data_IF_512254392782
#
_entry.id   IF_512254392782
#
_cell.length_a   1.000
_cell.length_b   1.000
_cell.length_c   1.000
_cell.angle_alpha   90.00
_cell.angle_beta   90.00
_cell.angle_gamma   90.00
#
_symmetry.space_group_name_H-M   'P 1'
#
loop_
_entity.id
_entity.type
_entity.pdbx_description
1 polymer ?
#
# COMPACT_ATOMS: atom_id res chain seq x y z
N UNK A 1 -1.52 -12.77 -4.71
CA UNK A 1 -3.12 -14.29 -5.05
C UNK A 1 -2.40 -15.05 -5.08
N UNK A 2 -2.68 -16.27 -5.26
CA UNK A 2 -1.94 -17.65 -5.28
C UNK A 2 -1.64 -17.95 -6.79
N UNK A 3 -0.05 -18.15 -6.83
CA UNK A 3 -0.07 -18.65 -7.63
C UNK A 3 -0.33 -19.14 -8.89
N UNK A 4 -0.91 -19.94 -8.78
CA UNK A 4 -1.92 -20.73 -9.87
C UNK A 4 -3.54 -20.17 -9.96
N UNK A 5 -3.63 -18.91 -9.23
CA UNK A 5 -4.81 -18.30 -9.61
C UNK A 5 -4.88 -17.98 -11.38
N UNK A 6 -6.75 -18.14 -11.20
CA UNK A 6 -7.07 -18.00 -13.00
C UNK A 6 -6.63 -16.66 -13.43
N UNK A 7 -6.43 -15.44 -12.80
CA UNK A 7 -6.11 -14.29 -13.15
C UNK A 7 -4.62 -13.90 -13.49
N UNK A 8 -4.23 -14.03 -14.71
CA UNK A 8 -3.02 -13.82 -14.87
C UNK A 8 -2.20 -12.12 -14.87
N UNK A 9 -3.17 -11.00 -15.07
CA UNK A 9 -2.79 -10.11 -15.23
C UNK A 9 -4.06 -9.43 -14.58
N UNK A 10 -3.62 -7.97 -14.46
CA UNK A 10 -4.64 -6.72 -13.68
C UNK A 10 -5.49 -6.67 -13.99
N UNK A 11 -5.47 -6.79 -16.02
CA UNK A 11 -7.15 -6.49 -16.03
C UNK A 11 -8.03 -7.93 -15.97
N UNK A 12 -7.44 -9.02 -15.87
CA UNK A 12 -8.09 -10.30 -15.55
C UNK A 12 -8.88 -9.82 -14.55
N UNK A 13 -8.58 -9.53 -13.42
CA UNK A 13 -8.76 -9.35 -11.88
C UNK A 13 -10.09 -8.05 -12.23
N UNK A 14 -9.84 -7.28 -12.73
CA UNK A 14 -10.74 -6.27 -12.90
C UNK A 14 -11.62 -6.29 -13.44
N UNK A 15 -11.77 -7.09 -14.29
CA UNK A 15 -12.90 -7.69 -15.60
C UNK A 15 -14.13 -8.23 -14.59
N UNK A 16 -13.33 -9.33 -13.90
CA UNK A 16 -13.82 -10.36 -12.66
C UNK A 16 -14.74 -9.34 -11.49
N UNK A 17 -13.84 -8.19 -10.80
CA UNK A 17 -14.77 -7.25 -9.90
C UNK A 17 -15.71 -6.72 -10.67
N UNK A 18 -15.70 -6.06 -12.10
CA UNK A 18 -16.20 -5.58 -12.57
C UNK A 18 -17.75 -5.97 -12.83
N UNK A 19 -17.38 -7.22 -13.10
CA UNK A 19 -18.44 -8.07 -13.90
C UNK A 19 -19.39 -8.97 -12.42
N UNK A 20 -18.96 -8.72 -10.92
CA UNK A 20 -19.40 -9.39 -9.81
C UNK A 20 -19.06 -8.81 -8.58
N UNK A 21 -19.48 -7.59 -9.02
CA UNK A 21 -19.13 -6.23 -8.06
C UNK A 21 -19.61 -7.22 -6.47
N UNK A 22 -18.56 -7.14 -5.03
CA UNK A 22 -18.75 -7.49 -3.89
C UNK A 22 -18.72 -9.37 -3.81
N UNK A 23 -17.94 -9.97 -4.69
CA UNK A 23 -17.90 -10.84 -4.64
C UNK A 23 -16.79 -11.36 -4.99
N UNK A 24 -15.37 -10.27 -5.49
CA UNK A 24 -14.31 -11.20 -5.46
C UNK A 24 -13.67 -10.87 -4.21
N UNK A 25 -12.95 -11.78 -3.41
CA UNK A 25 -12.52 -11.31 -1.86
C UNK A 25 -11.18 -10.77 -2.07
N UNK A 26 -11.09 -9.68 -1.00
CA UNK A 26 -9.40 -9.02 -0.92
C UNK A 26 -9.42 -9.08 0.62
N UNK A 27 -8.43 -9.85 0.64
CA UNK A 27 -7.83 -9.37 2.49
C UNK A 27 -7.11 -8.13 2.41
N UNK A 28 -6.98 -7.45 4.09
CA UNK A 28 -6.27 -6.29 4.07
C UNK A 28 -5.84 -6.60 5.54
N UNK A 29 -4.89 -5.56 6.20
CA UNK A 29 -4.85 -5.68 7.27
C UNK A 29 -5.12 -4.82 8.58
N UNK A 30 -6.19 -4.74 8.79
CA UNK A 30 -7.14 -4.37 9.82
C UNK A 30 -8.01 -3.27 9.19
N UNK A 31 -9.30 -2.69 9.65
CA UNK A 31 -10.23 -1.88 9.25
C UNK A 31 -9.60 -0.46 9.10
N UNK A 32 -9.49 0.36 8.21
CA UNK A 32 -8.68 1.39 8.31
C UNK A 32 -7.39 1.82 8.35
N UNK A 33 -6.67 0.37 8.32
CA UNK A 33 -5.16 0.16 7.75
C UNK A 33 -4.55 0.52 6.89
N UNK A 34 -3.96 0.96 6.69
CA UNK A 34 -3.08 1.58 5.32
C UNK A 34 -3.20 0.33 4.06
N UNK A 35 -3.05 -0.81 4.31
CA UNK A 35 -3.80 -2.18 3.60
C UNK A 35 -5.02 -1.66 2.89
N UNK A 36 -5.99 -1.78 3.92
CA UNK A 36 -7.43 -1.55 3.37
C UNK A 36 -7.74 -0.08 2.52
N UNK A 37 -6.90 0.69 3.14
CA UNK A 37 -7.15 2.36 2.53
C UNK A 37 -6.58 2.28 1.12
N UNK A 38 -5.64 1.20 0.79
CA UNK A 38 -5.40 0.99 -0.49
C UNK A 38 -5.75 0.29 -1.27
N UNK A 39 -7.13 -1.00 -0.31
CA UNK A 39 -7.82 -1.49 -1.70
C UNK A 39 -8.59 -0.50 -1.91
N UNK A 40 -9.61 0.15 -0.81
CA UNK A 40 -10.15 1.07 -0.89
C UNK A 40 -9.89 2.10 -1.86
N UNK A 41 -8.78 2.45 -2.17
CA UNK A 41 -8.31 4.02 -3.10
C UNK A 41 -8.21 2.72 -4.81
N UNK A 42 -8.20 1.55 -4.35
CA UNK A 42 -8.09 0.96 -5.91
C UNK A 42 -9.43 0.46 -6.33
N UNK A 43 -10.60 -0.07 -5.55
CA UNK A 43 -11.68 -0.14 -5.55
C UNK A 43 -12.40 1.29 -5.81
N UNK A 44 -12.06 2.42 -5.73
CA UNK A 44 -12.38 3.84 -6.31
C UNK A 44 -11.92 4.14 -7.53
N UNK A 45 -10.70 3.46 -7.94
CA UNK A 45 -10.20 3.95 -9.39
C UNK A 45 -10.63 2.80 -10.18
N UNK A 46 -10.81 2.05 -10.02
CA UNK A 46 -11.26 0.71 -11.18
C UNK A 46 -12.99 0.95 -11.39
N UNK A 47 -13.69 1.92 -10.16
CA UNK A 47 -14.99 1.94 -10.06
C UNK A 47 -15.61 -0.05 -9.98
N UNK A 48 -15.15 -0.46 -8.96
CA UNK A 48 -15.34 -1.75 -8.55
C UNK A 48 -15.53 -2.16 -7.28
N UNK A 49 -16.16 -3.00 -6.45
CA UNK A 49 -16.64 -3.12 -5.38
C UNK A 49 -16.05 -4.47 -4.72
N UNK A 50 -15.20 -4.64 -3.97
CA UNK A 50 -14.35 -5.91 -2.97
C UNK A 50 -15.54 -6.13 -2.14
N UNK A 51 -15.18 -7.55 -1.72
CA UNK A 51 -15.86 -8.51 -0.09
C UNK A 51 -14.34 -8.63 0.46
N UNK A 52 -14.44 -7.21 1.18
CA UNK A 52 -13.22 -6.93 1.98
C UNK A 52 -13.40 -7.96 3.36
N UNK A 53 -12.44 -8.76 3.46
CA UNK A 53 -12.05 -9.58 4.43
C UNK A 53 -10.90 -9.24 5.25
N UNK A 54 -10.88 -8.53 6.74
CA UNK A 54 -9.37 -8.28 7.79
C UNK A 54 -9.32 -9.32 8.29
N UNK A 55 -8.16 -8.88 8.11
CA UNK A 55 -6.92 -9.98 8.93
C UNK A 55 -5.69 -9.13 10.05
N UNK A 56 -5.77 -10.17 11.01
CA UNK A 56 -4.76 -9.33 11.99
C UNK A 56 -3.47 -8.84 11.58
N UNK A 57 -3.01 -8.24 10.50
CA UNK A 57 -1.96 -7.89 9.81
C UNK A 57 -1.48 -8.06 8.53
N UNK A 58 -0.85 -7.85 7.50
CA UNK A 58 -0.45 -8.04 6.41
C UNK A 58 -0.01 -9.32 6.13
N UNK A 59 0.78 -10.13 7.09
CA UNK A 59 1.32 -11.53 7.07
C UNK A 59 0.19 -12.64 7.17
N UNK A 60 -0.69 -12.22 7.97
CA UNK A 60 -1.97 -12.69 8.01
C UNK A 60 -2.20 -13.27 6.56
N UNK A 61 -2.53 -11.98 6.42
CA UNK A 61 -3.45 -11.70 4.62
C UNK A 61 -2.85 -12.15 3.79
N UNK A 62 -1.61 -13.14 3.75
CA UNK A 62 -0.37 -13.52 2.64
C UNK A 62 -1.10 -14.87 2.88
N UNK A 63 -1.29 -15.11 4.14
CA UNK A 63 -1.32 -17.10 4.57
C UNK A 63 -3.02 -16.99 4.26
N UNK A 64 -3.89 -16.30 4.27
CA UNK A 64 -5.47 -16.45 3.67
C UNK A 64 -5.36 -16.37 2.20
N UNK A 65 -4.36 -15.73 1.39
CA UNK A 65 -4.13 -16.06 -0.21
C UNK A 65 -3.46 -17.51 -0.09
N UNK A 66 -2.19 -17.88 0.58
CA UNK A 66 -1.97 -19.21 0.41
C UNK A 66 -2.83 -20.29 0.57
N UNK A 67 -3.94 -20.03 1.47
CA UNK A 67 -4.78 -21.06 2.01
C UNK A 67 -6.17 -21.60 1.01
N UNK A 68 -5.86 -20.42 -0.15
CA UNK A 68 -7.39 -20.17 -1.17
C UNK A 68 -8.25 -19.63 -0.11
N UNK A 69 -8.09 -18.54 0.90
CA UNK A 69 -9.41 -18.28 1.77
C UNK A 69 -10.11 -17.24 1.31
N UNK A 70 -8.99 -16.80 0.42
CA UNK A 70 -9.35 -15.59 -0.27
C UNK A 70 -8.89 -14.95 -1.67
N UNK A 71 -9.31 -14.62 -2.80
CA UNK A 71 -9.00 -14.50 -4.12
C UNK A 71 -7.52 -13.49 -4.03
N UNK A 72 -7.37 -12.72 -3.37
CA UNK A 72 -6.46 -11.35 -3.34
C UNK A 72 -6.21 -11.05 -2.25
N UNK A 73 -4.52 -10.50 -2.00
CA UNK A 73 -4.56 -9.47 -1.02
C UNK A 73 -4.05 -8.33 -1.62
N UNK A 74 -4.76 -6.97 -0.68
CA UNK A 74 -3.10 -5.74 -0.62
C UNK A 74 -2.20 -5.78 0.37
N UNK A 75 -1.29 -6.18 0.55
CA UNK A 75 -0.26 -6.22 1.57
C UNK A 75 0.59 -5.10 1.47
N UNK A 76 2.13 -5.34 2.08
CA UNK A 76 2.99 -4.50 2.00
C UNK A 76 4.21 -5.54 1.64
N UNK A 77 4.75 -4.53 0.61
CA UNK A 77 6.12 -6.01 0.28
C UNK A 77 6.77 -6.53 0.86
N UNK A 78 7.37 -6.44 1.96
CA UNK A 78 8.18 -7.30 3.01
C UNK A 78 7.24 -8.55 3.40
N UNK A 79 5.81 -7.96 3.59
CA UNK A 79 4.76 -9.20 4.23
C UNK A 79 4.56 -10.45 3.52
N UNK A 80 4.66 -10.53 1.80
CA UNK A 80 4.56 -11.87 0.91
C UNK A 80 6.05 -11.81 -0.35
N UNK A 81 6.85 -11.61 0.14
CA UNK A 81 8.37 -11.07 -1.38
C UNK A 81 9.06 -12.92 -0.91
N UNK A 82 9.01 -13.10 0.66
CA UNK A 82 9.37 -14.69 0.45
C UNK A 82 8.45 -15.91 0.06
N UNK A 83 7.23 -15.31 -0.23
CA UNK A 83 5.87 -16.62 -1.00
C UNK A 83 6.22 -16.22 -2.38
N UNK A 84 6.70 -14.97 -3.00
CA UNK A 84 6.87 -14.31 -4.31
C UNK A 84 7.84 -15.55 -4.62
N UNK A 85 9.25 -15.30 -4.19
CA UNK A 85 10.45 -15.97 -4.10
C UNK A 85 10.09 -17.40 -4.33
N UNK A 86 9.29 -18.45 -3.48
CA UNK A 86 8.89 -19.29 -3.53
C UNK A 86 8.08 -19.64 -4.38
N UNK A 87 7.38 -18.94 -5.15
CA UNK A 87 6.28 -19.24 -6.12
C UNK A 87 5.39 -19.41 -5.93
N UNK A 88 4.91 -19.23 -4.73
CA UNK A 88 3.76 -19.77 -4.42
C UNK A 88 2.84 -18.52 -4.05
N UNK A 89 2.93 -17.54 -4.54
CA UNK A 89 2.35 -16.48 -4.78
C UNK A 89 2.25 -15.33 -5.91
N UNK A 90 1.63 -14.91 -6.70
CA UNK A 90 1.98 -13.56 -7.67
C UNK A 90 1.58 -12.44 -7.20
N UNK A 91 2.40 -11.41 -7.55
CA UNK A 91 1.88 -10.23 -7.81
C UNK A 91 1.17 -9.58 -9.12
N UNK A 92 0.13 -8.89 -8.83
CA UNK A 92 -0.55 -8.56 -10.15
C UNK A 92 0.13 -7.33 -10.46
N UNK A 93 0.00 -6.00 -9.42
CA UNK A 93 0.68 -5.31 -10.01
C UNK A 93 1.24 -4.06 -8.53
N UNK A 94 2.20 -3.37 -8.64
CA UNK A 94 2.25 -2.68 -7.48
C UNK A 94 1.65 -1.54 -7.82
N UNK A 95 1.35 -0.51 -6.52
CA UNK A 95 1.07 0.57 -6.35
C UNK A 95 2.06 1.77 -6.18
N UNK A 96 3.15 1.21 -6.54
CA UNK A 96 4.28 2.12 -5.85
C UNK A 96 4.47 3.30 -7.03
N UNK A 97 5.38 4.29 -7.02
CA UNK A 97 5.51 5.19 -8.16
C UNK A 97 7.03 4.55 -9.20
N UNK A 98 7.74 3.89 -8.62
CA UNK A 98 8.59 3.15 -9.39
C UNK A 98 8.77 1.48 -9.38
N UNK A 99 9.19 0.55 -10.41
CA UNK A 99 9.09 -0.74 -10.07
C UNK A 99 10.36 -1.34 -9.00
N UNK A 100 10.01 -2.37 -8.36
CA UNK A 100 10.65 -3.06 -7.82
C UNK A 100 12.00 -3.53 -7.82
N UNK A 101 13.15 -3.55 -7.43
CA UNK A 101 14.50 -3.57 -8.17
C UNK A 101 14.74 -4.99 -8.73
N UNK A 102 14.57 -6.01 -7.54
CA UNK A 102 14.80 -7.19 -7.45
C UNK A 102 13.69 -8.12 -8.43
N UNK A 103 11.96 -7.12 -8.82
CA UNK A 103 11.23 -7.43 -9.68
C UNK A 103 10.67 -6.50 -10.43
N UNK A 104 11.45 -6.38 -11.75
CA UNK A 104 10.95 -5.37 -12.52
C UNK A 104 10.38 -5.49 -13.24
N UNK A 105 9.85 -7.07 -13.68
CA UNK A 105 8.72 -7.43 -14.42
C UNK A 105 7.18 -7.05 -13.78
N UNK A 106 6.88 -7.04 -12.23
CA UNK A 106 6.07 -6.46 -11.42
C UNK A 106 5.51 -5.14 -12.15
N UNK A 107 4.41 -5.53 -12.90
CA UNK A 107 3.44 -4.00 -13.49
C UNK A 107 3.25 -2.57 -12.43
N UNK A 108 3.46 -1.72 -12.50
CA UNK A 108 3.08 -0.37 -11.92
C UNK A 108 1.45 -0.31 -12.42
N UNK A 109 1.08 -0.12 -11.35
CA UNK A 109 -0.66 -0.51 -11.60
C UNK A 109 -0.77 0.90 -12.14
N UNK A 110 -0.41 1.84 -12.26
CA UNK A 110 -0.54 3.42 -13.34
C UNK A 110 -0.03 3.19 -14.41
N UNK A 111 1.04 2.34 -14.54
CA UNK A 111 1.40 1.94 -16.31
C UNK A 111 1.19 0.59 -16.58
N UNK A 112 -0.27 -0.15 -15.96
CA UNK A 112 -0.66 -1.51 -16.35
C UNK A 112 -1.45 -1.07 -17.75
N UNK A 113 -2.12 -0.42 -18.11
CA UNK A 113 -3.74 0.37 -19.36
C UNK A 113 -5.01 -0.11 -18.33
N UNK A 114 -5.24 -0.45 -17.45
CA UNK A 114 -6.26 -0.79 -16.66
C UNK A 114 -6.84 0.50 -16.24
N UNK A 115 -7.87 0.82 -16.94
CA UNK A 115 -8.60 2.20 -16.90
C UNK A 115 -8.77 2.68 -15.33
N UNK A 116 -8.99 3.80 -14.90
CA UNK A 116 -8.68 4.37 -13.74
C UNK A 116 -7.53 4.13 -12.95
N UNK A 117 -6.33 3.13 -12.97
CA UNK A 117 -5.52 3.54 -12.56
C UNK A 117 -4.31 4.44 -13.36
N UNK A 118 -3.89 5.13 -13.85
CA UNK A 118 -3.25 5.86 -14.72
C UNK A 118 -2.79 7.13 -13.35
N UNK A 119 -3.60 7.10 -12.33
CA UNK A 119 -3.08 7.80 -11.41
C UNK A 119 -2.96 7.59 -10.02
N UNK A 120 -3.31 5.95 -9.97
CA UNK A 120 -2.86 5.08 -8.78
C UNK A 120 -1.50 4.78 -8.34
N UNK A 121 -1.10 6.08 -7.50
CA UNK A 121 0.08 5.61 -6.63
C UNK A 121 -0.54 5.63 -4.88
N UNK A 122 0.08 4.56 -4.34
CA UNK A 122 0.18 4.42 -2.85
C UNK A 122 1.12 4.35 -2.67
N UNK A 123 1.69 4.89 -1.57
CA UNK A 123 3.05 4.55 -0.97
C UNK A 123 2.69 4.92 0.59
N UNK A 124 2.98 3.42 1.05
CA UNK A 124 2.90 3.89 2.49
C UNK A 124 4.34 4.70 3.07
N UNK A 125 4.79 5.54 4.03
CA UNK A 125 5.34 6.03 4.36
C UNK A 125 5.55 5.99 6.06
N UNK A 126 6.56 6.39 6.43
CA UNK A 126 6.84 6.35 8.41
C UNK A 126 7.29 7.84 8.85
N UNK A 127 6.88 8.09 9.46
CA UNK A 127 7.55 9.62 10.27
C UNK A 127 8.20 9.68 12.01
N UNK A 128 8.59 10.29 12.32
CA UNK A 128 8.71 11.11 13.39
C UNK A 128 8.12 12.13 13.64
N UNK A 129 7.43 11.79 14.77
CA UNK A 129 6.57 12.76 15.45
C UNK A 129 6.67 13.32 16.65
N UNK A 130 6.92 14.60 16.69
CA UNK A 130 7.10 15.13 18.19
C UNK A 130 5.65 16.08 18.70
N UNK A 131 6.09 15.97 19.94
CA UNK A 131 4.81 17.49 20.89
C UNK A 131 4.89 19.00 20.28
N UNK A 132 3.97 19.25 19.58
CA UNK A 132 3.72 20.68 18.91
C UNK A 132 4.42 22.12 19.41
N UNK A 133 4.85 22.04 20.70
CA UNK A 133 5.17 22.46 21.49
C UNK A 133 7.47 22.51 21.90
N UNK A 134 7.57 21.59 20.97
CA UNK A 134 8.95 21.16 20.98
C UNK A 134 9.88 22.72 20.18
N UNK A 135 10.86 22.70 21.02
CA UNK A 135 11.59 24.03 20.02
C UNK A 135 11.70 24.21 18.59
N UNK A 136 12.05 24.51 17.90
CA UNK A 136 12.57 24.35 16.45
C UNK A 136 13.71 23.63 16.24
N UNK A 137 14.93 24.68 17.02
CA UNK A 137 15.98 24.03 17.02
C UNK A 137 16.39 22.57 17.45
N UNK A 138 15.53 21.94 18.31
CA UNK A 138 15.86 20.12 18.17
C UNK A 138 14.69 19.68 17.10
N UNK A 139 13.66 20.54 16.89
CA UNK A 139 13.12 19.67 15.13
C UNK A 139 14.22 19.77 14.52
N UNK A 140 14.96 20.55 14.52
CA UNK A 140 15.65 20.76 12.98
C UNK A 140 16.90 20.00 13.27
N UNK A 141 17.77 19.66 14.30
CA UNK A 141 18.54 18.56 14.98
C UNK A 141 17.69 17.19 14.64
N UNK A 142 16.98 17.03 14.99
CA UNK A 142 16.38 15.13 14.86
C UNK A 142 16.22 15.17 13.15
N UNK A 143 15.81 16.15 12.52
CA UNK A 143 15.26 15.97 11.23
C UNK A 143 16.83 15.81 10.26
N UNK A 144 18.12 16.87 10.67
CA UNK A 144 19.63 16.42 10.57
C UNK A 144 19.47 15.25 10.98
N UNK A 145 19.66 14.57 11.69
CA UNK A 145 19.81 12.97 12.33
C UNK A 145 19.33 12.42 11.32
N UNK A 146 17.66 12.32 11.21
CA UNK A 146 16.67 11.11 10.36
C UNK A 146 17.41 11.67 9.03
N UNK A 147 18.15 12.27 8.29
CA UNK A 147 18.92 12.55 7.05
C UNK A 147 19.98 12.02 7.09
N UNK A 148 20.83 11.83 7.55
CA UNK A 148 21.92 10.71 8.12
C UNK A 148 21.71 9.59 7.76
N UNK A 149 20.67 9.16 8.60
CA UNK A 149 20.18 7.80 8.84
C UNK A 149 19.32 7.24 7.24
N UNK A 150 18.60 7.82 6.87
CA UNK A 150 17.94 7.34 5.87
C UNK A 150 18.81 7.34 4.58
N UNK A 151 20.03 8.18 4.62
CA UNK A 151 21.26 8.18 3.32
C UNK A 151 22.40 7.62 3.43
N UNK A 152 21.80 7.01 4.82
CA UNK A 152 23.47 5.69 4.89
C UNK A 152 23.17 4.82 4.55
N UNK A 153 24.75 4.51 3.75
CA UNK A 153 24.60 3.29 2.76
C UNK A 153 24.01 1.94 3.33
N UNK A 154 24.34 1.26 4.40
CA UNK A 154 24.25 0.31 5.21
C UNK A 154 22.20 0.24 5.38
N UNK A 155 22.02 1.43 5.74
CA UNK A 155 20.37 1.72 5.90
C UNK A 155 19.93 1.23 4.36
N UNK A 156 20.00 1.93 3.39
CA UNK A 156 19.85 1.70 2.09
C UNK A 156 19.81 0.18 1.38
N UNK A 157 20.70 -0.40 2.19
CA UNK A 157 21.09 -1.64 1.96
C UNK A 157 19.64 -2.42 2.22
N UNK A 158 19.82 -2.13 3.47
CA UNK A 158 18.60 -3.00 4.43
C UNK A 158 16.94 -2.78 3.99
N UNK A 159 16.58 -1.20 3.37
CA UNK A 159 16.05 -0.80 2.83
C UNK A 159 15.52 -1.85 1.61
N UNK A 160 16.43 -1.74 0.44
CA UNK A 160 16.59 -2.69 -0.36
C UNK A 160 16.43 -4.20 0.02
N UNK A 161 16.92 -5.04 0.73
CA UNK A 161 16.46 -6.27 1.00
C UNK A 161 15.17 -6.71 0.92
N UNK A 162 14.21 -5.76 1.27
CA UNK A 162 13.12 -5.53 2.24
C UNK A 162 12.34 -5.13 0.82
N UNK A 163 12.57 -4.84 -0.31
CA UNK A 163 12.01 -3.77 -1.24
C UNK A 163 11.17 -2.90 -0.52
N UNK A 164 12.12 -1.81 0.29
CA UNK A 164 11.76 -0.40 0.62
C UNK A 164 12.71 0.47 -0.29
N UNK A 165 11.80 1.59 -0.59
CA UNK A 165 12.42 2.94 -0.60
C UNK A 165 13.09 3.58 0.14
N UNK A 166 13.87 4.05 0.38
CA UNK A 166 14.79 4.78 1.90
C UNK A 166 14.38 6.22 0.92
N UNK A 167 13.60 7.28 1.80
CA UNK A 167 13.32 8.47 0.96
C UNK A 167 13.14 9.43 2.51
N UNK A 168 14.41 10.25 2.33
CA UNK A 168 13.96 11.50 3.07
C UNK A 168 13.07 12.35 2.82
N UNK A 169 12.01 13.43 3.50
CA UNK A 169 11.18 14.26 3.71
C UNK A 169 12.23 15.17 4.92
N UNK A 170 11.99 16.74 4.67
CA UNK A 170 12.47 17.46 5.38
C UNK A 170 11.39 17.97 6.31
N UNK A 171 11.57 18.78 7.25
CA UNK A 171 9.62 19.34 8.21
C UNK A 171 9.29 19.69 6.99
N UNK A 172 9.31 20.54 6.26
CA UNK A 172 8.51 21.63 5.57
C UNK A 172 7.74 20.32 4.73
N UNK A 173 8.50 19.57 3.69
CA UNK A 173 8.19 18.56 2.87
C UNK A 173 7.03 17.41 3.14
N UNK A 174 7.77 16.96 4.75
CA UNK A 174 6.61 15.98 5.12
C UNK A 174 5.51 16.51 5.83
N UNK A 175 5.19 17.94 6.36
CA UNK A 175 3.95 18.48 7.19
C UNK A 175 3.51 18.57 5.52
N UNK A 176 3.96 19.35 4.58
CA UNK A 176 2.80 19.17 3.27
C UNK A 176 2.28 17.78 3.11
N UNK A 177 2.95 16.88 2.55
CA UNK A 177 2.68 15.30 2.15
C UNK A 177 1.99 14.89 3.28
N UNK A 178 1.77 15.00 4.42
CA UNK A 178 0.80 14.74 5.52
C UNK A 178 -0.61 15.53 5.06
N UNK A 179 -0.74 16.60 5.08
CA UNK A 179 -1.51 17.40 4.52
C UNK A 179 -2.85 16.71 3.51
N UNK A 180 -1.66 16.52 2.13
CA UNK A 180 -2.31 16.28 1.37
C UNK A 180 -2.83 14.98 1.26
N UNK A 181 -2.35 13.99 2.07
CA UNK A 181 -2.48 12.59 2.46
C UNK A 181 -3.62 12.31 3.40
N UNK A 182 -3.90 13.18 4.22
CA UNK A 182 -5.16 13.65 5.52
C UNK A 182 -6.47 13.80 4.16
N UNK A 183 -6.47 14.92 3.35
CA UNK A 183 -7.37 15.01 2.68
C UNK A 183 -7.75 14.43 1.94
N UNK A 184 -6.65 13.25 1.04
CA UNK A 184 -7.33 12.22 0.27
C UNK A 184 -7.95 11.25 1.31
N UNK A 185 -7.41 10.69 2.52
CA UNK A 185 -7.90 10.22 2.97
C UNK A 185 -8.97 10.50 3.46
N UNK A 186 -9.45 11.33 4.30
CA UNK A 186 -10.43 11.92 4.83
C UNK A 186 -11.97 12.11 3.82
N UNK A 187 -11.25 12.16 2.04
CA UNK A 187 -12.59 12.19 1.70
C UNK A 187 -12.80 10.69 0.86
N UNK A 188 -11.97 9.89 0.75
CA UNK A 188 -12.66 8.57 0.83
C UNK A 188 -13.18 8.06 1.80
N UNK A 189 -12.57 8.21 2.96
CA UNK A 189 -13.62 8.16 4.34
C UNK A 189 -14.57 8.17 4.17
N UNK A 190 -14.94 9.46 3.91
CA UNK A 190 -16.16 9.92 3.55
C UNK A 190 -17.18 9.42 2.84
N UNK A 191 -16.45 9.08 1.13
CA UNK A 191 -17.06 8.94 0.31
C UNK A 191 -17.96 7.34 0.68
N UNK A 192 -16.88 6.42 1.45
CA UNK A 192 -17.13 5.19 1.40
C UNK A 192 -18.10 4.85 2.83
N UNK A 193 -18.66 6.17 3.47
CA UNK A 193 -19.32 6.37 4.53
C UNK A 193 -19.11 5.66 5.72
N UNK A 194 -17.37 5.17 5.86
CA UNK A 194 -17.04 5.37 7.44
C UNK A 194 -16.75 6.30 8.24
N UNK A 195 -17.03 7.47 8.07
CA UNK A 195 -17.03 8.70 8.92
C UNK A 195 -18.32 8.87 10.25
N UNK A 196 -18.92 7.92 9.50
CA UNK A 196 -20.59 8.14 10.12
C UNK A 196 -20.16 7.03 11.60
N UNK A 197 -19.28 6.43 11.22
CA UNK A 197 -18.88 4.98 12.50
C UNK A 197 -17.66 5.49 13.33
N UNK A 198 -17.13 6.31 12.95
CA UNK A 198 -16.00 6.92 13.66
C UNK A 198 -15.63 7.97 14.17
N UNK A 199 -16.74 8.93 13.78
CA UNK A 199 -16.87 10.67 14.19
C UNK A 199 -17.92 11.12 14.96
N UNK A 200 -17.61 9.75 16.10
CA UNK A 200 -19.06 10.38 17.50
C UNK A 200 -18.26 9.98 18.48
#
# INVERSE_FOLDING_TARGET
MPADSPYKTLQDFVDDVLANPGMVTVANAGVGGGNHIAALLFEEAIGGEFAHITYDGGSAAVTGVLANEVNAAVCNTPEGMSNVAAGQIRILASFASKPFADYPDVPLAKDSGVAGTENLVIEQWRSIAVPADTPDEIVAEMSEVAKKVVEDPDFVEKCNTLSIVARYRNVEEINEFVQSENIRFENLIKSKGFGDRYGK
#
